data_IF_901487503906
#
_entry.id   IF_901487503906
#
_cell.length_a   1.000
_cell.length_b   1.000
_cell.length_c   1.000
_cell.angle_alpha   90.00
_cell.angle_beta   90.00
_cell.angle_gamma   90.00
#
_symmetry.space_group_name_H-M   'P 1'
#
loop_
_entity.id
_entity.type
_entity.pdbx_description
1 polymer ?
#
# COMPACT_ATOMS: atom_id res chain seq x y z
N UNK A 1 -4.56 7.84 -7.22
CA UNK A 1 -3.33 7.22 -6.57
C UNK A 1 -2.48 6.32 -7.69
N UNK A 2 -3.15 6.01 -9.24
CA UNK A 2 -2.35 6.14 -10.17
C UNK A 2 -0.76 7.12 -10.64
N UNK A 3 -1.15 8.10 -10.68
CA UNK A 3 -0.45 9.38 -10.98
C UNK A 3 0.66 9.36 -10.31
N UNK A 4 0.80 9.32 -8.79
CA UNK A 4 1.38 9.01 -7.42
C UNK A 4 2.70 7.73 -7.83
N UNK A 5 2.02 6.48 -8.23
CA UNK A 5 2.26 4.93 -8.27
C UNK A 5 3.49 5.31 -9.92
N UNK A 6 2.72 5.94 -10.78
CA UNK A 6 3.17 5.77 -12.12
C UNK A 6 4.92 6.52 -12.10
N UNK A 7 5.10 8.06 -11.02
CA UNK A 7 6.02 8.85 -10.29
C UNK A 7 6.72 7.89 -9.91
N UNK A 8 6.47 7.34 -8.85
CA UNK A 8 7.09 6.77 -8.21
C UNK A 8 7.73 5.67 -8.57
N UNK A 9 7.25 4.68 -9.50
CA UNK A 9 7.81 3.63 -10.44
C UNK A 9 9.02 4.31 -11.08
N UNK A 10 9.30 5.53 -11.49
CA UNK A 10 10.36 5.54 -12.13
C UNK A 10 11.50 6.16 -11.70
N UNK A 11 11.09 6.25 -9.98
CA UNK A 11 12.40 6.27 -9.12
C UNK A 11 13.62 5.77 -9.28
N UNK A 12 14.40 5.81 -8.77
CA UNK A 12 15.83 4.74 -9.62
C UNK A 12 15.82 4.43 -7.51
N UNK A 13 16.52 2.98 -7.42
CA UNK A 13 16.67 2.25 -6.46
C UNK A 13 15.81 1.59 -5.73
N UNK A 14 15.61 0.53 -4.52
CA UNK A 14 14.41 -0.16 -4.52
C UNK A 14 13.57 0.67 -3.96
N UNK A 15 12.12 0.40 -4.37
CA UNK A 15 10.61 0.83 -4.16
C UNK A 15 9.84 0.28 -3.16
N UNK A 16 9.11 0.68 -2.27
CA UNK A 16 8.50 -0.12 -1.29
C UNK A 16 7.08 1.36 -1.31
N UNK A 17 6.23 0.28 -1.35
CA UNK A 17 5.00 1.34 -1.17
C UNK A 17 3.96 0.43 -0.29
N UNK A 18 3.15 1.59 0.37
CA UNK A 18 1.78 1.34 1.45
C UNK A 18 0.94 1.85 0.94
N UNK A 19 0.10 0.74 0.17
CA UNK A 19 -1.31 1.43 -0.18
C UNK A 19 -2.64 0.69 0.52
N UNK A 20 -2.96 1.88 1.11
CA UNK A 20 -5.03 1.82 1.72
C UNK A 20 -5.90 2.10 0.77
N UNK A 21 -6.70 1.35 1.08
CA UNK A 21 -8.12 1.34 0.23
C UNK A 21 -8.64 2.71 -0.25
N UNK A 22 -9.41 2.91 -1.15
CA UNK A 22 -9.97 3.99 -1.62
C UNK A 22 -11.32 4.12 -1.39
N UNK A 23 -11.97 5.01 -0.40
CA UNK A 23 -13.32 5.09 -0.07
C UNK A 23 -14.57 5.25 -1.07
N UNK A 24 -14.06 6.15 -2.18
CA UNK A 24 -14.67 6.94 -3.27
C UNK A 24 -15.24 6.43 -4.28
N UNK A 25 -15.17 5.19 -4.38
CA UNK A 25 -15.55 4.42 -5.68
C UNK A 25 -16.76 3.29 -5.69
N UNK A 26 -17.54 3.43 -4.83
CA UNK A 26 -19.05 3.15 -5.32
C UNK A 26 -19.17 1.79 -5.60
N UNK A 27 -19.98 1.52 -6.72
CA UNK A 27 -19.97 0.12 -7.11
C UNK A 27 -18.98 -0.55 -7.80
N UNK A 28 -17.82 0.43 -8.10
CA UNK A 28 -16.52 -0.46 -9.03
C UNK A 28 -15.51 -0.54 -7.94
N UNK A 29 -15.75 -0.39 -6.39
CA UNK A 29 -14.39 -0.22 -5.69
C UNK A 29 -13.56 -2.29 -5.86
N UNK A 30 -14.11 -3.04 -6.08
CA UNK A 30 -13.79 -4.34 -6.02
C UNK A 30 -12.61 -4.49 -7.41
N UNK A 31 -13.14 -4.07 -9.18
CA UNK A 31 -12.59 -3.91 -10.14
C UNK A 31 -11.26 -3.23 -9.79
N UNK A 32 -11.73 -2.24 -9.24
CA UNK A 32 -10.40 -0.65 -9.20
C UNK A 32 -9.47 -1.63 -7.97
N UNK A 33 -9.91 -1.36 -6.97
CA UNK A 33 -8.54 -2.65 -6.11
C UNK A 33 -8.06 -3.48 -6.67
N UNK A 34 -8.38 -4.53 -7.52
CA UNK A 34 -7.91 -5.82 -8.41
C UNK A 34 -6.80 -4.91 -9.31
N UNK A 35 -7.75 -4.21 -10.25
CA UNK A 35 -6.53 -3.55 -11.05
C UNK A 35 -5.76 -2.81 -10.78
N UNK A 36 -5.50 -2.24 -9.52
CA UNK A 36 -4.55 -1.40 -8.50
C UNK A 36 -3.79 -2.77 -8.53
N UNK A 37 -4.17 -3.68 -7.97
CA UNK A 37 -3.03 -5.06 -7.77
C UNK A 37 -2.27 -5.15 -8.41
N UNK A 38 -3.08 -5.95 -9.88
CA UNK A 38 -2.51 -6.17 -10.86
C UNK A 38 -0.79 -5.31 -11.52
N UNK A 39 -1.66 -3.78 -11.60
CA UNK A 39 -0.59 -3.03 -12.33
C UNK A 39 0.84 -2.46 -11.23
N UNK A 40 0.49 -2.79 -10.04
CA UNK A 40 1.66 -2.83 -8.94
C UNK A 40 2.26 -3.75 -9.52
N UNK A 41 1.84 -5.37 -9.38
CA UNK A 41 2.84 -6.24 -9.73
C UNK A 41 3.58 -6.16 -10.78
N UNK A 42 2.70 -5.71 -12.17
CA UNK A 42 3.14 -5.54 -13.53
C UNK A 42 4.40 -4.28 -13.47
N UNK A 43 4.17 -3.79 -12.58
CA UNK A 43 5.53 -2.43 -12.48
C UNK A 43 6.93 -2.65 -11.59
N UNK A 44 7.74 -1.65 -11.76
CA UNK A 44 9.25 -1.55 -11.16
C UNK A 44 8.90 -1.22 -9.68
N UNK A 45 8.02 -1.35 -9.06
CA UNK A 45 7.88 -1.62 -7.48
C UNK A 45 8.33 -2.55 -6.79
N UNK A 46 9.30 -2.67 -5.76
CA UNK A 46 9.94 -4.04 -5.18
C UNK A 46 9.27 -4.94 -4.44
N UNK A 47 8.21 -3.73 -3.30
CA UNK A 47 7.67 -4.75 -2.32
C UNK A 47 5.95 -3.71 -2.40
N UNK A 48 5.23 -4.36 -1.81
CA UNK A 48 4.28 -3.18 -1.81
C UNK A 48 3.13 -3.91 -0.81
N UNK A 49 3.00 -3.25 0.60
CA UNK A 49 1.96 -3.75 1.55
C UNK A 49 0.71 -2.86 1.43
N UNK A 50 -0.39 -3.73 1.76
CA UNK A 50 -1.76 -3.30 1.53
C UNK A 50 -2.79 -3.44 2.58
N UNK A 51 -3.35 -1.75 3.06
CA UNK A 51 -3.94 -1.67 4.45
C UNK A 51 -5.68 -1.48 4.07
N UNK A 52 -6.19 -2.31 4.26
CA UNK A 52 -7.70 -2.19 4.37
C UNK A 52 -8.40 -3.69 3.38
N UNK A 53 -9.41 -3.64 4.25
CA UNK A 53 -10.58 -4.92 3.68
C UNK A 53 -10.38 -4.82 2.30
N UNK A 54 -10.46 -4.32 1.61
CA UNK A 54 -10.72 -4.21 -0.13
C UNK A 54 -10.05 -5.27 -0.87
N UNK A 55 -8.39 -5.33 -0.30
CA UNK A 55 -7.31 -6.35 -0.59
C UNK A 55 -6.93 -7.51 -0.35
N UNK A 56 -8.04 -7.98 0.52
CA UNK A 56 -7.87 -9.49 1.26
C UNK A 56 -8.17 -10.40 0.00
N UNK A 57 -8.60 -10.13 -0.56
CA UNK A 57 -8.78 -11.53 -1.87
C UNK A 57 -7.60 -11.13 -2.70
N UNK A 58 -7.28 -10.53 -2.67
CA UNK A 58 -6.12 -9.81 -4.09
C UNK A 58 -4.44 -9.99 -3.82
N UNK A 59 -4.43 -10.10 -2.49
CA UNK A 59 -2.91 -10.05 -2.02
C UNK A 59 -2.49 -10.98 -1.24
N UNK A 60 -0.78 -11.73 -1.09
CA UNK A 60 -0.75 -12.44 -0.09
C UNK A 60 -0.93 -11.89 1.34
N UNK A 61 -1.29 -12.72 2.31
CA UNK A 61 -1.47 -12.51 3.28
C UNK A 61 -0.40 -11.56 4.58
N UNK A 62 0.87 -12.39 3.99
CA UNK A 62 1.78 -11.58 4.76
C UNK A 62 2.30 -10.13 4.13
N UNK A 63 1.39 -9.67 3.30
CA UNK A 63 1.62 -8.19 2.20
C UNK A 63 0.07 -7.68 2.82
N UNK A 64 -0.85 -8.47 3.57
CA UNK A 64 -2.08 -7.71 3.54
C UNK A 64 -2.37 -7.23 5.24
N UNK A 65 -3.09 -5.86 5.68
CA UNK A 65 -3.47 -5.37 6.98
C UNK A 65 -5.22 -5.12 6.85
N UNK A 66 -5.76 -5.75 7.51
CA UNK A 66 -7.11 -5.30 7.42
C UNK A 66 -7.40 -4.07 7.88
N UNK A 67 -6.81 -3.35 8.97
CA UNK A 67 -6.66 -1.87 9.52
C UNK A 67 -4.89 -1.36 9.69
N UNK A 68 -5.61 -0.28 9.71
CA UNK A 68 -3.95 0.92 10.33
C UNK A 68 -3.16 0.43 10.97
N UNK A 69 -4.31 -0.38 12.19
CA UNK A 69 -3.59 -0.69 13.83
C UNK A 69 -2.85 -2.20 13.48
N UNK A 70 -2.76 -2.54 12.80
CA UNK A 70 -2.10 -4.40 12.21
C UNK A 70 -0.81 -3.70 11.63
N UNK A 71 -1.29 -2.87 10.60
CA UNK A 71 -0.19 -2.46 10.07
C UNK A 71 0.70 -1.64 10.88
N UNK A 72 0.97 -0.81 11.95
CA UNK A 72 1.48 -0.21 12.89
C UNK A 72 2.14 -1.63 13.59
N UNK A 73 1.11 -2.36 14.06
CA UNK A 73 2.02 -3.55 15.06
C UNK A 73 3.17 -4.09 14.21
N UNK A 74 2.91 -4.45 13.01
CA UNK A 74 3.36 -5.25 11.99
C UNK A 74 4.91 -4.04 11.71
N UNK A 75 4.58 -3.53 11.31
CA UNK A 75 6.13 -2.39 10.83
C UNK A 75 6.92 -2.00 12.42
N UNK A 76 6.83 -2.16 13.46
CA UNK A 76 6.84 -1.94 14.74
C UNK A 76 7.45 -3.03 15.25
N UNK A 77 7.68 -4.14 14.77
CA UNK A 77 8.04 -5.47 14.61
C UNK A 77 9.15 -5.83 13.47
N UNK A 78 8.92 -5.24 12.68
CA UNK A 78 9.55 -5.49 11.38
C UNK A 78 9.77 -4.43 10.54
N UNK A 79 10.74 -3.32 10.71
CA UNK A 79 11.64 -2.22 10.00
C UNK A 79 11.76 -2.35 8.67
N UNK A 80 11.26 -1.71 7.73
CA UNK A 80 11.03 -1.42 6.75
C UNK A 80 12.56 -1.06 5.65
N UNK A 81 13.20 -2.23 5.79
CA UNK A 81 14.36 -1.86 4.92
C UNK A 81 14.68 -0.26 3.81
N UNK A 82 16.23 0.09 3.87
CA UNK A 82 16.48 0.85 3.15
C UNK A 82 15.53 0.71 1.57
N UNK A 83 14.88 2.07 0.92
CA UNK A 83 14.94 2.51 0.41
C UNK A 83 14.20 3.52 0.00
N UNK A 84 13.36 3.76 -1.59
CA UNK A 84 12.05 4.58 -1.06
C UNK A 84 10.78 4.40 -0.94
N UNK A 85 10.33 5.29 -0.20
CA UNK A 85 8.81 4.68 0.57
C UNK A 85 7.86 5.60 -0.16
N UNK A 86 6.57 4.89 -0.12
CA UNK A 86 5.27 6.03 -0.83
C UNK A 86 4.16 5.18 0.08
N UNK A 87 3.83 5.86 1.03
CA UNK A 87 2.90 5.97 1.50
C UNK A 87 1.31 6.44 1.36
N UNK A 88 0.64 5.83 0.48
CA UNK A 88 -1.04 6.50 -0.30
C UNK A 88 -2.23 5.72 -0.15
N UNK A 89 -3.22 6.20 0.75
CA UNK A 89 -4.63 5.72 0.12
C UNK A 89 -5.46 6.88 1.53
N UNK A 90 -7.07 6.54 0.55
CA UNK A 90 -7.94 7.40 1.76
C UNK A 90 -7.71 8.05 2.97
N UNK A 91 -8.17 9.39 2.97
CA UNK A 91 -7.75 10.51 4.32
C UNK A 91 -8.16 9.51 6.15
N UNK A 92 -9.27 8.80 5.57
CA UNK A 92 -10.68 7.73 6.66
C UNK A 92 -9.29 6.86 6.95
N UNK A 93 -7.93 6.42 6.27
CA UNK A 93 -7.44 5.12 6.72
C UNK A 93 -6.00 5.73 7.54
N UNK A 94 -5.77 7.30 7.54
CA UNK A 94 -5.09 7.39 8.85
C UNK A 94 -3.62 7.05 8.66
N UNK A 95 -3.56 7.30 7.38
CA UNK A 95 -2.01 5.77 6.63
C UNK A 95 -0.91 6.64 7.14
N UNK A 96 -0.64 7.98 7.54
CA UNK A 96 0.22 9.06 8.10
C UNK A 96 0.73 8.69 9.22
N UNK A 97 -0.13 7.64 10.07
CA UNK A 97 0.95 7.06 11.53
C UNK A 97 1.59 6.23 11.44
N UNK A 98 1.92 5.77 10.14
CA UNK A 98 2.37 4.68 9.69
C UNK A 98 4.35 5.32 9.99
N UNK A 99 4.15 6.74 9.68
CA UNK A 99 5.56 7.19 10.14
C UNK A 99 5.94 7.00 11.17
N UNK A 100 5.36 7.49 12.21
CA UNK A 100 6.00 6.95 13.48
C UNK A 100 6.45 5.62 13.61
N UNK A 101 6.12 4.46 13.03
CA UNK A 101 6.80 3.45 13.24
C UNK A 101 7.44 2.63 12.19
N UNK A 102 7.87 2.99 11.07
CA UNK A 102 8.21 2.86 9.83
C UNK A 102 9.72 3.81 9.96
N UNK A 103 10.86 2.63 10.39
CA UNK A 103 11.89 2.95 10.31
C UNK A 103 13.14 1.89 9.94
#
# INVERSE_FOLDING_TARGET
>A
MSAALQSFAKTEGRKIAILGQMNELGKHTETEHQQLVEWVQASSIDDCYWVGAAFESFVSADKYFSNIDQAMAHFSSNPIGDGSLLVKGSRSFTLEKLIDVIH
#
